data_IF_221146615047
#
_entry.id   IF_221146615047
#
_cell.length_a   1.000
_cell.length_b   1.000
_cell.length_c   1.000
_cell.angle_alpha   90.00
_cell.angle_beta   90.00
_cell.angle_gamma   90.00
#
_symmetry.space_group_name_H-M   'P 1'
#
loop_
_entity.id
_entity.type
_entity.pdbx_description
1 polymer ?
#
# COMPACT_ATOMS: atom_id res chain seq x y z
N UNK A 1 3.23 6.65 -6.00
CA UNK A 1 3.22 7.87 -6.03
C UNK A 1 4.13 8.81 -4.35
N UNK A 2 5.02 8.93 -4.62
CA UNK A 2 6.14 9.67 -3.58
C UNK A 2 5.42 11.08 -3.38
N UNK A 3 5.07 11.39 -2.07
CA UNK A 3 4.33 12.45 -1.31
C UNK A 3 5.90 13.10 -1.01
N UNK A 4 5.30 14.80 -1.34
CA UNK A 4 6.79 15.96 0.12
C UNK A 4 5.89 16.27 0.92
N UNK A 5 7.29 15.99 1.83
CA UNK A 5 6.77 16.73 3.27
C UNK A 5 6.21 18.52 3.31
N UNK A 6 4.99 18.40 3.84
CA UNK A 6 4.78 19.64 4.48
C UNK A 6 4.05 19.95 3.39
N UNK A 7 3.24 19.51 2.80
CA UNK A 7 2.05 19.91 2.22
C UNK A 7 0.99 18.67 2.50
N UNK A 8 0.01 19.24 2.38
CA UNK A 8 -1.64 18.64 2.19
C UNK A 8 -1.74 17.80 0.75
N UNK A 9 -2.61 16.50 0.40
CA UNK A 9 -2.96 16.42 -0.52
C UNK A 9 -4.26 15.79 -0.59
N UNK A 10 -5.28 16.13 -1.21
CA UNK A 10 -6.37 15.35 -1.54
C UNK A 10 -6.56 14.63 -2.57
N UNK A 11 -6.50 13.26 -1.99
CA UNK A 11 -6.61 12.28 -3.54
C UNK A 11 -8.11 11.61 -4.09
N UNK A 12 -8.88 11.71 -5.23
CA UNK A 12 -10.00 11.30 -5.58
C UNK A 12 -9.80 10.20 -6.52
N UNK A 13 -9.54 8.88 -6.34
CA UNK A 13 -9.39 7.63 -7.30
C UNK A 13 -10.77 6.92 -7.57
N UNK A 14 -10.44 6.59 -8.47
CA UNK A 14 -11.61 5.04 -9.79
C UNK A 14 -10.73 4.28 -10.42
N UNK A 15 -11.40 3.24 -9.99
CA UNK A 15 -10.94 2.23 -11.05
C UNK A 15 -11.87 1.62 -12.31
N UNK A 16 -11.26 1.15 -13.16
CA UNK A 16 -11.84 1.07 -14.04
C UNK A 16 -11.44 -0.44 -14.61
N UNK A 17 -12.04 -1.39 -15.27
CA UNK A 17 -11.46 -2.50 -15.85
C UNK A 17 -10.56 -2.51 -17.35
N UNK A 18 -9.71 -3.53 -17.09
CA UNK A 18 -9.00 -3.37 -18.31
C UNK A 18 -9.98 -4.00 -19.69
N UNK A 19 -10.33 -3.00 -20.97
CA UNK A 19 -10.93 -3.85 -21.42
C UNK A 19 -10.20 -5.36 -22.54
N UNK A 20 -9.24 -5.76 -22.38
CA UNK A 20 -8.16 -6.80 -23.33
C UNK A 20 -8.04 -7.29 -21.90
N UNK A 21 -8.14 -7.21 -20.32
CA UNK A 21 -8.27 -8.36 -19.11
C UNK A 21 -8.86 -7.96 -18.19
N UNK A 22 -10.33 -7.85 -18.25
CA UNK A 22 -11.12 -7.53 -16.85
C UNK A 22 -10.65 -7.86 -15.90
N UNK A 23 -11.16 -7.53 -14.85
CA UNK A 23 -10.65 -7.93 -13.34
C UNK A 23 -11.86 -9.09 -13.26
N UNK A 24 -11.56 -10.18 -13.48
CA UNK A 24 -13.14 -11.35 -12.71
C UNK A 24 -13.43 -11.46 -11.61
N UNK A 25 -13.06 -10.60 -10.35
CA UNK A 25 -13.69 -10.63 -9.07
C UNK A 25 -14.85 -9.07 -8.80
N UNK A 26 -14.67 -8.26 -9.78
CA UNK A 26 -15.35 -7.06 -9.84
C UNK A 26 -14.12 -5.51 -10.10
N UNK A 27 -14.24 -4.59 -10.41
CA UNK A 27 -13.77 -3.41 -10.41
C UNK A 27 -13.68 -2.48 -9.15
N UNK A 28 -12.73 -3.34 -8.37
CA UNK A 28 -12.53 -2.93 -6.95
C UNK A 28 -10.27 -3.40 -5.97
N UNK A 29 -10.65 -2.28 -5.79
CA UNK A 29 -8.94 -3.00 -4.68
C UNK A 29 -8.90 -1.61 -3.76
N UNK A 30 -7.08 -2.24 -3.59
CA UNK A 30 -7.24 -1.84 -1.96
C UNK A 30 -6.08 -0.71 -2.80
N UNK A 31 -6.06 0.83 -1.34
CA UNK A 31 -5.22 1.91 -1.06
C UNK A 31 -4.69 1.79 -0.15
N UNK A 32 -3.73 1.82 -0.19
CA UNK A 32 -2.08 2.50 1.13
C UNK A 32 -1.31 2.66 1.03
N UNK A 33 -1.26 4.16 1.90
CA UNK A 33 -0.41 5.05 1.73
C UNK A 33 0.83 4.35 3.04
N UNK A 34 2.26 3.97 2.22
CA UNK A 34 3.32 3.79 3.07
C UNK A 34 4.27 4.44 3.54
N UNK A 35 5.14 4.95 4.63
CA UNK A 35 6.18 5.12 4.26
C UNK A 35 7.39 4.17 3.31
N UNK A 36 8.34 5.12 3.20
CA UNK A 36 9.55 4.58 2.67
C UNK A 36 10.23 3.31 2.64
N UNK A 37 10.09 2.78 4.21
CA UNK A 37 10.53 1.68 4.51
C UNK A 37 9.86 0.98 4.50
N UNK A 38 8.47 1.06 5.25
CA UNK A 38 7.28 -0.19 4.89
C UNK A 38 7.32 -0.75 3.39
N UNK A 39 7.23 0.36 2.28
CA UNK A 39 7.48 0.46 1.24
C UNK A 39 8.38 -0.60 0.50
N UNK A 40 9.36 -0.02 0.42
CA UNK A 40 11.02 -0.31 -0.04
C UNK A 40 11.24 -2.07 0.67
N UNK A 41 11.55 -2.00 2.07
CA UNK A 41 12.05 -3.05 3.32
C UNK A 41 11.05 -4.03 2.77
N UNK A 42 9.91 -3.82 2.98
CA UNK A 42 8.99 -4.91 3.17
C UNK A 42 7.76 -5.13 1.78
N UNK A 43 7.16 -4.07 1.94
CA UNK A 43 5.86 -4.48 0.49
C UNK A 43 6.58 -4.45 -0.54
N UNK A 44 7.62 -4.32 -1.27
CA UNK A 44 7.79 -4.63 -2.45
C UNK A 44 8.91 -5.61 -2.66
N UNK A 45 9.23 -6.25 -1.76
CA UNK A 45 9.77 -7.61 -1.83
C UNK A 45 8.43 -8.19 -1.12
N UNK A 46 8.14 -8.79 -0.81
CA UNK A 46 6.69 -9.27 -0.88
C UNK A 46 5.60 -9.10 -2.09
N UNK A 47 5.73 -8.25 -2.80
CA UNK A 47 5.10 -7.96 -4.28
C UNK A 47 5.97 -8.76 -5.17
N UNK A 48 7.56 -8.85 -4.97
CA UNK A 48 8.37 -9.36 -5.54
C UNK A 48 8.40 -10.87 -5.77
N UNK A 49 8.12 -11.43 -4.55
CA UNK A 49 8.06 -13.10 -3.95
C UNK A 49 6.30 -13.54 -3.97
N UNK A 50 5.48 -12.70 -4.56
CA UNK A 50 4.01 -12.68 -4.88
C UNK A 50 3.65 -13.80 -4.88
N UNK A 51 4.77 -15.03 -5.73
CA UNK A 51 4.14 -15.69 -6.22
C UNK A 51 4.58 -17.44 -5.56
N UNK A 52 5.25 -16.98 -4.61
CA UNK A 52 6.41 -17.60 -3.83
C UNK A 52 5.90 -18.61 -2.30
N UNK A 53 4.39 -18.23 -1.94
CA UNK A 53 3.26 -18.33 -0.84
C UNK A 53 4.22 -17.87 0.76
N UNK A 54 5.15 -17.69 0.53
CA UNK A 54 6.48 -17.53 1.41
C UNK A 54 5.75 -16.57 2.68
N UNK A 55 4.37 -16.27 3.28
CA UNK A 55 3.70 -15.76 3.82
C UNK A 55 2.60 -16.86 3.89
N UNK A 56 2.16 -17.66 3.79
CA UNK A 56 1.19 -18.36 4.23
C UNK A 56 1.60 -18.65 5.81
N UNK A 57 2.24 -18.83 6.34
CA UNK A 57 2.74 -18.71 7.73
C UNK A 57 3.15 -17.66 8.58
N UNK A 58 2.58 -16.35 8.10
CA UNK A 58 2.39 -15.38 9.05
C UNK A 58 1.29 -15.05 9.94
N UNK A 59 -0.11 -16.13 9.62
CA UNK A 59 -0.78 -16.69 11.03
C UNK A 59 -0.58 -17.18 11.84
N UNK A 60 0.78 -17.94 11.96
CA UNK A 60 1.05 -18.58 13.00
C UNK A 60 2.00 -18.00 13.85
N UNK A 61 2.31 -16.79 13.80
CA UNK A 61 3.26 -16.39 14.27
C UNK A 61 2.59 -15.13 15.59
N UNK A 62 3.14 -15.28 16.72
CA UNK A 62 2.39 -14.50 17.16
C UNK A 62 2.02 -12.86 17.15
N UNK A 63 0.83 -12.11 17.64
CA UNK A 63 0.96 -10.49 17.22
C UNK A 63 1.93 -10.23 17.40
N UNK A 64 2.88 -10.10 18.30
CA UNK A 64 3.93 -9.20 18.68
C UNK A 64 4.87 -9.27 17.64
N UNK A 65 5.03 -9.84 16.99
CA UNK A 65 6.08 -10.08 15.78
C UNK A 65 5.39 -9.94 14.68
N UNK A 66 4.46 -9.90 14.28
CA UNK A 66 3.80 -9.80 12.88
C UNK A 66 3.96 -8.53 12.49
N UNK A 67 4.32 -7.37 12.79
CA UNK A 67 4.48 -6.17 12.84
C UNK A 67 6.08 -5.66 12.21
N UNK A 68 6.64 -6.88 13.16
CA UNK A 68 8.16 -6.67 12.52
C UNK A 68 8.49 -7.11 11.33
N UNK A 69 7.94 -8.04 10.49
CA UNK A 69 8.43 -8.28 9.70
C UNK A 69 7.28 -8.91 8.31
N UNK A 70 6.47 -7.84 8.48
CA UNK A 70 5.22 -7.46 7.37
C UNK A 70 5.60 -5.48 6.95
N UNK A 71 4.99 -5.60 6.24
CA UNK A 71 4.74 -3.73 5.57
C UNK A 71 3.34 -3.51 6.70
N UNK A 72 3.81 -2.09 7.13
CA UNK A 72 2.34 -1.65 7.47
C UNK A 72 2.20 -0.53 6.67
N UNK A 73 0.69 -0.06 6.47
CA UNK A 73 0.18 1.34 5.70
C UNK A 73 0.75 2.55 7.16
N UNK A 74 0.85 3.71 6.81
CA UNK A 74 1.04 4.85 7.42
C UNK A 74 -0.32 5.13 8.05
N UNK A 75 -0.15 5.06 9.54
CA UNK A 75 -1.38 4.63 9.94
C UNK A 75 -2.56 3.78 9.74
N UNK A 76 -3.03 3.36 10.93
CA UNK A 76 -4.27 1.90 10.60
C UNK A 76 -5.79 2.99 9.76
N UNK A 77 -5.49 4.32 9.53
CA UNK A 77 -6.57 5.24 8.66
C UNK A 77 -6.11 5.31 7.37
N UNK A 78 -5.12 4.25 6.80
CA UNK A 78 -4.85 4.94 5.31
C UNK A 78 -4.89 4.05 4.75
N UNK A 79 -5.37 2.57 5.19
CA UNK A 79 -5.65 1.35 4.78
C UNK A 79 -7.28 1.17 3.74
N UNK A 80 -7.70 1.73 2.37
CA UNK A 80 -9.00 1.42 1.94
C UNK A 80 -8.91 0.12 1.32
N UNK A 81 -9.75 -1.00 1.70
CA UNK A 81 -9.55 -2.25 1.17
C UNK A 81 -11.30 -2.23 0.24
N UNK A 82 -10.89 -3.26 -0.61
CA UNK A 82 -12.40 -3.76 -1.64
C UNK A 82 -13.14 -2.61 -2.27
N UNK A 83 -12.45 -1.44 -2.21
CA UNK A 83 -13.31 0.08 -2.20
C UNK A 83 -13.14 0.06 -4.39
N UNK A 84 -14.09 0.57 -5.15
CA UNK A 84 -14.32 0.70 -6.02
C UNK A 84 -13.95 2.27 -6.73
N UNK A 85 -14.15 2.80 -5.80
CA UNK A 85 -13.47 4.74 -5.60
C UNK A 85 -13.84 5.53 -3.96
N UNK A 86 -12.81 6.38 -4.17
CA UNK A 86 -12.97 6.88 -3.12
C UNK A 86 -12.56 8.50 -3.39
N UNK A 87 -12.13 8.79 -1.79
CA UNK A 87 -11.67 10.25 -1.99
C UNK A 87 -10.72 10.00 -0.32
N UNK A 88 -9.56 10.94 0.13
CA UNK A 88 -9.19 10.84 1.00
C UNK A 88 -8.25 11.93 1.11
N UNK A 89 -8.02 13.02 2.02
CA UNK A 89 -6.78 14.10 2.42
C UNK A 89 -5.81 13.65 3.67
N UNK A 90 -4.92 13.77 3.10
CA UNK A 90 -3.52 13.55 4.26
C UNK A 90 -2.52 14.87 4.15
N UNK A 91 -2.16 15.09 5.35
CA UNK A 91 -1.40 16.13 5.45
C UNK A 91 0.09 15.63 5.65
N UNK A 92 1.01 15.51 5.02
CA UNK A 92 2.57 14.46 5.31
C UNK A 92 3.34 15.94 6.15
N UNK A 93 3.53 15.03 7.34
CA UNK A 93 4.08 16.16 8.53
C UNK A 93 5.86 15.88 8.23
N UNK A 94 6.70 16.87 7.90
CA UNK A 94 8.38 16.08 8.04
C UNK A 94 8.60 15.62 9.00
N UNK A 95 8.14 13.92 8.55
CA UNK A 95 9.18 12.91 9.27
C UNK A 95 10.45 13.11 8.60
N UNK A 96 11.87 12.68 9.64
CA UNK A 96 13.24 12.76 10.01
C UNK A 96 13.11 11.57 10.27
N UNK A 97 13.94 10.44 9.39
CA UNK A 97 14.84 9.19 9.69
C UNK A 97 15.94 10.08 10.53
N UNK A 98 16.43 9.64 11.65
CA UNK A 98 17.50 10.05 12.05
C UNK A 98 18.28 8.90 12.05
N UNK A 99 19.63 8.95 11.04
CA UNK A 99 20.74 8.35 11.30
C UNK A 99 21.60 8.21 12.23
N UNK A 100 21.70 7.13 12.69
CA UNK A 100 23.49 7.35 14.29
C UNK A 100 24.30 8.32 13.53
N UNK A 101 25.21 8.35 11.61
CA UNK A 101 25.73 8.66 11.63
C UNK A 101 25.49 10.29 10.84
N UNK A 102 24.09 10.77 11.41
CA UNK A 102 24.05 12.64 11.81
C UNK A 102 23.23 12.95 10.27
N UNK A 103 23.59 11.91 9.26
CA UNK A 103 22.18 12.70 8.63
C UNK A 103 20.62 12.01 8.77
N UNK A 104 19.84 13.60 8.75
CA UNK A 104 18.64 13.31 8.84
C UNK A 104 17.98 13.16 7.27
N UNK A 105 17.65 12.33 7.02
CA UNK A 105 16.51 12.08 5.85
C UNK A 105 15.05 12.40 5.77
N UNK A 106 14.32 13.40 4.72
CA UNK A 106 13.26 13.10 4.47
C UNK A 106 12.63 12.02 4.33
N UNK A 107 11.62 11.10 4.92
CA UNK A 107 10.86 10.33 4.89
C UNK A 107 10.03 10.88 3.87
N UNK A 108 10.06 9.87 2.41
CA UNK A 108 9.18 9.68 1.32
C UNK A 108 7.99 8.75 1.73
N UNK A 109 6.62 9.32 1.26
CA UNK A 109 5.48 8.30 1.18
C UNK A 109 5.08 7.94 0.09
N UNK A 110 4.47 6.73 -0.24
CA UNK A 110 4.21 5.66 -1.17
C UNK A 110 2.82 5.73 -1.05
N UNK A 111 1.94 6.53 -1.94
CA UNK A 111 0.28 5.82 -2.10
C UNK A 111 0.54 4.65 -3.05
N UNK A 112 -0.12 3.87 -2.97
CA UNK A 112 0.13 2.19 -3.63
C UNK A 112 -1.52 1.68 -3.57
N UNK A 113 -1.71 1.36 -5.21
CA UNK A 113 -3.08 0.93 -5.47
C UNK A 113 -3.05 -0.41 -5.97
N UNK A 114 -3.35 -1.49 -5.13
CA UNK A 114 -3.06 -2.88 -4.67
C UNK A 114 -4.38 -3.85 -5.84
N UNK A 115 -4.13 -4.55 -6.38
CA UNK A 115 -5.31 -5.80 -6.77
C UNK A 115 -4.75 -7.41 -6.67
N UNK A 116 -3.95 -7.67 -6.12
CA UNK A 116 -3.46 -8.75 -5.67
C UNK A 116 -3.43 -9.36 -4.15
N UNK A 117 -3.34 -10.35 -3.80
CA UNK A 117 -3.18 -10.67 -2.41
C UNK A 117 -2.32 -10.93 -1.97
N UNK A 118 -2.30 -9.77 -0.97
CA UNK A 118 -1.06 -8.97 -0.05
C UNK A 118 -0.95 -9.39 1.30
N UNK A 119 -1.57 -11.22 1.19
CA UNK A 119 -1.62 -11.56 2.85
C UNK A 119 -2.04 -11.10 3.87
N UNK A 120 -2.67 -9.75 3.74
CA UNK A 120 -3.10 -9.14 4.88
C UNK A 120 -5.05 -9.40 4.59
N UNK A 121 -5.34 -10.10 6.31
CA UNK A 121 -6.40 -10.38 6.36
C UNK A 121 -7.89 -9.56 5.81
N UNK A 122 -7.77 -8.52 5.51
CA UNK A 122 -8.90 -7.59 5.64
C UNK A 122 -8.55 -7.30 3.74
N UNK A 123 -7.69 -7.74 3.14
CA UNK A 123 -7.37 -6.80 1.78
C UNK A 123 -8.39 -7.57 0.59
N UNK A 124 -8.25 -7.33 -0.59
CA UNK A 124 -8.82 -7.69 -1.69
C UNK A 124 -7.90 -8.96 -2.55
N UNK A 125 -9.14 -10.27 -2.36
CA UNK A 125 -8.56 -11.05 -2.80
C UNK A 125 -8.17 -10.81 -4.83
N UNK A 126 -6.74 -11.12 -5.68
CA UNK A 126 -6.48 -11.33 -6.74
C UNK A 126 -7.72 -11.14 -7.25
N UNK A 127 -7.78 -9.90 -8.21
CA UNK A 127 -8.64 -10.04 -9.09
C UNK A 127 -8.08 -10.91 -10.71
N UNK A 128 -7.23 -11.80 -10.82
CA UNK A 128 -6.74 -12.21 -12.14
C UNK A 128 -6.99 -11.90 -13.31
N UNK A 129 -7.02 -9.88 -13.49
CA UNK A 129 -6.59 -9.45 -14.39
C UNK A 129 -6.23 -7.83 -14.30
N UNK A 130 -6.30 -6.97 -14.93
CA UNK A 130 -5.86 -5.67 -14.69
C UNK A 130 -6.76 -4.59 -14.47
N UNK A 131 -6.67 -3.76 -13.53
CA UNK A 131 -7.07 -2.16 -13.07
C UNK A 131 -6.55 -1.12 -13.70
N UNK A 132 -7.47 -0.43 -14.38
CA UNK A 132 -6.70 0.94 -14.46
C UNK A 132 -7.47 1.98 -13.43
N UNK A 133 -6.07 3.13 -13.17
CA UNK A 133 -6.71 3.73 -12.11
C UNK A 133 -6.51 4.93 -12.79
N UNK A 134 -8.18 5.91 -12.44
CA UNK A 134 -7.98 7.44 -12.26
C UNK A 134 -7.60 7.72 -10.90
N UNK A 135 -6.37 9.24 -11.02
CA UNK A 135 -6.35 9.42 -10.02
C UNK A 135 -6.31 10.79 -9.71
N UNK A 136 -7.06 11.84 -9.22
CA UNK A 136 -7.05 13.44 -9.52
C UNK A 136 -6.50 13.89 -7.96
N UNK A 137 -5.46 14.68 -7.66
CA UNK A 137 -4.65 15.00 -6.43
C UNK A 137 -4.56 16.77 -6.21
#
# INVERSE_FOLDING_TARGET
MALSPGKSYTFCYTYSGDVDSPPSNGVKADVYLMSEGNYRDFYYWNYEDRAENWLDEFDSLPVEYRDMITWMPFRDVHSYEKSESGYFSVSVDTQTSSSWFGSSQLIEYYLVFDNWDNNRNTDQESAGGALNVELLV
#
